data_IF_698176352621
#
_entry.id   IF_698176352621
#
_cell.length_a   1.000
_cell.length_b   1.000
_cell.length_c   1.000
_cell.angle_alpha   90.00
_cell.angle_beta   90.00
_cell.angle_gamma   90.00
#
_symmetry.space_group_name_H-M   'P 1'
#
loop_
_entity.id
_entity.type
_entity.pdbx_description
1 polymer ?
#
# COMPACT_ATOMS: atom_id res chain seq x y z
N UNK A 1 50.63 5.85 1.96
CA UNK A 1 49.17 5.04 2.31
C UNK A 1 48.00 5.59 2.53
N UNK A 2 46.87 5.88 1.79
CA UNK A 2 45.61 6.68 2.47
C UNK A 2 45.08 5.96 3.13
N UNK A 3 44.77 6.89 4.67
CA UNK A 3 43.37 5.97 5.45
C UNK A 3 42.38 6.93 5.48
N UNK A 4 41.58 6.83 4.46
CA UNK A 4 40.73 7.82 3.96
C UNK A 4 39.40 7.27 5.68
N UNK A 5 39.56 8.18 6.49
CA UNK A 5 38.36 8.18 7.29
C UNK A 5 37.56 8.72 6.63
N UNK A 6 36.99 8.47 6.10
CA UNK A 6 35.12 9.39 5.60
C UNK A 6 34.26 9.30 6.77
N UNK A 7 34.95 9.58 7.60
CA UNK A 7 33.61 10.10 9.14
C UNK A 7 32.37 10.40 8.36
N UNK A 8 31.60 9.28 8.16
CA UNK A 8 29.75 9.56 7.57
C UNK A 8 29.67 10.38 8.28
N UNK A 9 29.08 11.78 7.83
CA UNK A 9 28.36 12.86 8.13
C UNK A 9 27.41 13.03 9.10
N UNK A 10 26.69 12.71 9.95
CA UNK A 10 25.63 13.70 10.55
C UNK A 10 24.28 12.89 10.05
N UNK A 11 23.76 11.60 11.52
CA UNK A 11 22.30 12.08 11.38
C UNK A 11 22.07 12.17 12.93
N UNK A 12 21.33 13.24 13.08
CA UNK A 12 20.58 13.75 14.42
C UNK A 12 19.56 14.77 13.83
N UNK A 13 18.76 14.79 12.44
CA UNK A 13 17.39 15.72 12.42
C UNK A 13 16.29 14.36 12.69
N UNK A 14 15.84 14.09 13.81
CA UNK A 14 14.88 13.31 14.42
C UNK A 14 14.05 12.38 13.79
N UNK A 15 14.86 11.32 13.53
CA UNK A 15 14.05 10.09 12.69
C UNK A 15 12.73 10.20 12.91
N UNK A 16 11.74 9.80 11.96
CA UNK A 16 10.36 10.07 11.99
C UNK A 16 10.35 8.46 12.47
N UNK A 17 9.30 8.20 13.65
CA UNK A 17 9.11 6.79 13.95
C UNK A 17 7.44 6.68 13.60
N UNK A 18 7.18 5.47 12.40
CA UNK A 18 6.35 5.29 11.73
C UNK A 18 5.82 3.86 12.60
N UNK A 19 4.43 3.73 13.22
CA UNK A 19 4.11 2.57 13.40
C UNK A 19 3.04 1.88 12.71
N UNK A 20 3.21 1.11 11.47
CA UNK A 20 2.37 0.12 11.18
C UNK A 20 1.16 -0.73 11.58
N UNK A 21 0.22 -0.61 12.27
CA UNK A 21 -0.93 -1.30 12.84
C UNK A 21 -1.19 -2.49 12.29
N UNK A 22 -1.60 -3.71 12.99
CA UNK A 22 -1.35 -4.84 12.66
C UNK A 22 -2.26 -5.11 11.59
N UNK A 23 -3.48 -4.10 11.21
CA UNK A 23 -4.37 -4.25 10.59
C UNK A 23 -3.31 -3.78 8.66
N UNK A 24 -2.86 -2.65 8.82
CA UNK A 24 -2.51 -2.40 7.68
C UNK A 24 -1.44 -3.58 6.85
N UNK A 25 -0.44 -3.76 8.29
CA UNK A 25 0.59 -5.03 8.16
C UNK A 25 -0.11 -6.25 7.24
N UNK A 26 -1.23 -6.81 7.89
CA UNK A 26 -1.70 -7.66 7.44
C UNK A 26 -2.30 -7.51 5.88
N UNK A 27 -2.77 -6.51 5.52
CA UNK A 27 -3.17 -5.94 4.29
C UNK A 27 -2.39 -6.20 3.46
N UNK A 28 -1.50 -5.38 3.58
CA UNK A 28 -0.05 -5.28 2.73
C UNK A 28 0.51 -6.94 2.51
N UNK A 29 0.56 -7.49 3.42
CA UNK A 29 1.02 -9.44 3.30
C UNK A 29 -0.42 -9.86 2.51
N UNK A 30 -1.12 -9.95 2.42
CA UNK A 30 -2.03 -10.09 1.50
C UNK A 30 -1.70 -9.73 -0.08
N UNK A 31 -2.02 -8.47 -0.06
CA UNK A 31 -1.79 -7.96 -1.82
C UNK A 31 -0.14 -8.12 -2.31
N UNK A 32 0.64 -8.33 -1.16
CA UNK A 32 2.03 -8.74 -1.38
C UNK A 32 2.25 -10.37 -2.13
N UNK A 33 1.16 -11.11 -1.22
CA UNK A 33 1.38 -12.91 -1.70
C UNK A 33 0.83 -12.51 -3.35
N UNK A 34 -0.66 -11.67 -3.55
CA UNK A 34 -1.13 -11.88 -4.51
C UNK A 34 -0.41 -11.28 -5.72
N UNK A 35 0.15 -10.43 -5.68
CA UNK A 35 1.07 -9.86 -6.57
C UNK A 35 2.32 -10.51 -6.82
N UNK A 36 2.83 -11.66 -5.69
CA UNK A 36 3.60 -12.88 -6.20
C UNK A 36 3.17 -13.75 -7.34
N UNK A 37 1.86 -14.03 -6.71
CA UNK A 37 1.14 -15.32 -7.89
C UNK A 37 0.70 -14.40 -9.43
N UNK A 38 0.37 -13.52 -8.98
CA UNK A 38 -0.46 -12.79 -10.29
C UNK A 38 0.46 -11.97 -10.92
N UNK A 39 1.65 -11.68 -10.47
CA UNK A 39 2.90 -10.72 -11.15
C UNK A 39 2.44 -9.59 -11.17
N UNK A 40 1.27 -8.95 -10.66
CA UNK A 40 0.80 -7.60 -10.59
C UNK A 40 0.79 -6.68 -9.14
N UNK A 41 1.68 -5.28 -9.35
CA UNK A 41 1.96 -5.18 -7.88
C UNK A 41 1.17 -3.79 -7.48
N UNK A 42 0.32 -3.31 -8.62
CA UNK A 42 -0.85 -2.16 -8.30
C UNK A 42 -1.67 -1.93 -7.46
N UNK A 43 -2.00 -3.33 -7.00
CA UNK A 43 -2.81 -3.27 -5.45
C UNK A 43 -2.73 -3.31 -4.53
N UNK A 44 -0.92 -3.94 -4.23
CA UNK A 44 0.21 -3.87 -3.68
C UNK A 44 0.66 -2.56 -3.24
N UNK A 45 0.75 -1.82 -4.28
CA UNK A 45 1.62 0.16 -4.07
C UNK A 45 0.07 0.96 -3.32
N UNK A 46 -1.07 0.30 -3.09
CA UNK A 46 -1.98 1.15 -3.19
C UNK A 46 -2.19 0.60 -1.64
N UNK A 47 -2.31 -0.69 -1.12
CA UNK A 47 -2.35 -0.76 0.14
C UNK A 47 -1.31 -0.40 0.89
N UNK A 48 0.02 -0.49 0.53
CA UNK A 48 1.12 0.26 1.04
C UNK A 48 0.75 1.69 1.45
N UNK A 49 0.84 2.44 0.26
CA UNK A 49 -0.21 3.66 0.67
C UNK A 49 -0.80 3.96 1.12
N UNK A 50 -1.89 3.05 1.98
CA UNK A 50 -3.09 3.38 2.40
C UNK A 50 -2.71 3.25 3.71
N UNK A 51 -1.86 2.45 3.65
CA UNK A 51 -0.93 1.82 5.43
C UNK A 51 -0.71 3.20 6.01
N UNK A 52 -0.10 4.46 5.21
CA UNK A 52 0.43 5.30 5.91
C UNK A 52 -0.67 6.82 6.12
N UNK A 53 -0.92 7.55 6.90
CA UNK A 53 -1.87 8.64 7.19
C UNK A 53 -1.31 9.71 6.28
N UNK A 54 -2.10 10.74 5.48
CA UNK A 54 -2.09 11.52 4.55
C UNK A 54 -0.93 12.63 5.33
N UNK A 55 -0.61 12.90 7.06
CA UNK A 55 0.00 13.67 7.20
C UNK A 55 1.30 12.99 7.21
N UNK A 56 1.36 11.03 6.99
CA UNK A 56 2.63 10.57 7.64
C UNK A 56 3.14 10.63 5.88
N UNK A 57 2.22 10.66 4.86
CA UNK A 57 2.78 10.84 3.03
C UNK A 57 3.13 12.56 3.34
N UNK A 58 2.41 13.20 3.23
CA UNK A 58 2.88 14.59 3.08
C UNK A 58 4.60 15.19 3.88
N UNK A 59 4.79 13.94 4.73
CA UNK A 59 5.81 14.65 5.64
C UNK A 59 7.10 13.44 5.52
N UNK A 60 6.77 12.22 4.26
CA UNK A 60 7.90 11.43 4.14
C UNK A 60 8.22 12.80 2.17
N UNK A 61 7.11 12.63 1.66
CA UNK A 61 7.73 13.76 0.92
C UNK A 61 8.02 15.21 0.73
N UNK A 62 8.12 15.64 1.91
CA UNK A 62 8.87 16.73 1.83
C UNK A 62 10.53 16.18 2.13
N UNK A 63 11.17 14.88 2.59
CA UNK A 63 12.11 14.31 2.69
C UNK A 63 12.54 13.42 1.49
N UNK A 64 11.55 13.57 0.97
CA UNK A 64 11.81 12.62 -0.99
C UNK A 64 12.96 13.93 -1.72
N UNK A 65 13.78 14.09 -2.15
CA UNK A 65 14.30 15.11 -3.04
C UNK A 65 13.93 14.76 -4.24
N UNK A 66 13.23 13.78 -4.58
CA UNK A 66 12.46 13.74 -5.88
C UNK A 66 11.25 13.34 -5.77
N UNK A 67 10.08 13.37 -6.60
CA UNK A 67 9.03 12.60 -6.62
C UNK A 67 8.25 12.54 -5.73
N UNK A 68 6.64 12.21 -5.93
CA UNK A 68 5.59 11.75 -4.21
C UNK A 68 5.88 10.35 -3.89
N UNK A 69 5.50 10.40 -3.13
CA UNK A 69 5.45 8.99 -2.16
C UNK A 69 4.86 7.89 -2.99
N UNK A 70 3.89 8.04 -3.96
CA UNK A 70 3.36 6.96 -5.29
C UNK A 70 4.98 6.62 -6.23
N UNK A 71 5.68 7.94 -6.41
CA UNK A 71 6.81 7.16 -7.66
C UNK A 71 7.71 6.56 -6.43
N UNK A 72 7.84 6.81 -5.60
CA UNK A 72 9.04 6.00 -4.75
C UNK A 72 8.58 4.61 -4.95
N UNK A 73 6.96 4.10 -4.26
CA UNK A 73 6.93 2.91 -4.13
C UNK A 73 6.87 2.21 -5.56
N UNK A 74 6.60 3.10 -6.66
CA UNK A 74 6.39 2.57 -7.63
C UNK A 74 8.18 2.00 -8.20
N UNK A 75 9.20 2.77 -7.83
CA UNK A 75 10.37 2.52 -8.03
C UNK A 75 10.76 1.74 -7.24
N UNK A 76 10.54 1.39 -5.71
CA UNK A 76 10.47 0.59 -4.95
C UNK A 76 9.93 -1.14 -5.37
N UNK A 77 8.82 -1.13 -5.54
CA UNK A 77 8.26 -2.29 -6.13
C UNK A 77 8.95 -3.01 -7.55
N UNK A 78 9.39 -2.29 -8.41
CA UNK A 78 10.28 -2.59 -9.54
C UNK A 78 11.86 -2.92 -8.98
N UNK A 79 12.19 -2.70 -7.71
CA UNK A 79 13.43 -3.12 -7.05
C UNK A 79 12.97 -4.60 -6.64
N UNK A 80 11.67 -4.69 -6.27
CA UNK A 80 11.59 -6.06 -4.98
C UNK A 80 11.35 -7.18 -5.80
N UNK A 81 11.79 -7.90 -5.55
CA UNK A 81 12.19 -9.70 -6.54
C UNK A 81 10.63 -10.26 -6.83
N UNK A 82 9.62 -9.92 -6.16
CA UNK A 82 8.51 -10.48 -6.02
C UNK A 82 8.80 -12.27 -5.45
N UNK A 83 9.56 -12.48 -4.62
CA UNK A 83 10.00 -14.02 -4.38
C UNK A 83 9.66 -13.94 -3.09
N UNK A 84 9.43 -13.47 -1.70
CA UNK A 84 9.25 -13.28 -0.55
C UNK A 84 8.67 -11.60 -0.04
N UNK A 85 7.20 -11.90 0.67
CA UNK A 85 6.67 -10.98 1.24
C UNK A 85 8.01 -10.09 2.70
N UNK A 86 8.32 -10.89 3.18
CA UNK A 86 9.65 -10.37 4.03
C UNK A 86 10.25 -9.63 3.46
N UNK A 87 11.20 -9.78 2.65
CA UNK A 87 12.08 -8.76 1.67
C UNK A 87 11.05 -7.10 1.12
N UNK A 88 9.76 -7.07 0.93
CA UNK A 88 9.27 -6.10 0.94
C UNK A 88 9.38 -5.45 2.08
N UNK A 89 9.37 -5.95 3.28
CA UNK A 89 9.63 -4.92 4.41
C UNK A 89 10.47 -4.60 4.62
N UNK A 90 11.53 -5.53 4.57
CA UNK A 90 12.66 -4.73 4.28
C UNK A 90 13.63 -3.76 3.58
N UNK A 91 12.57 -4.29 1.90
CA UNK A 91 13.47 -3.10 1.60
C UNK A 91 12.67 -1.84 1.49
N UNK A 92 11.18 -1.85 2.29
CA UNK A 92 10.77 -0.67 2.41
C UNK A 92 11.29 0.05 4.29
N UNK A 93 11.57 -0.40 4.75
CA UNK A 93 12.59 0.04 5.90
C UNK A 93 13.70 0.75 5.12
N UNK A 94 14.37 -0.34 4.85
CA UNK A 94 15.97 0.41 4.26
C UNK A 94 15.68 1.42 3.63
N UNK A 95 15.03 1.70 2.64
CA UNK A 95 14.95 2.66 1.98
C UNK A 95 14.17 3.89 2.44
N UNK A 96 13.17 3.86 3.57
CA UNK A 96 12.61 5.14 4.05
C UNK A 96 13.57 5.36 5.22
N UNK A 97 15.09 3.89 5.89
CA UNK A 97 15.47 4.64 6.69
C UNK A 97 16.62 5.50 6.35
N UNK A 98 16.61 5.47 4.84
CA UNK A 98 17.77 6.16 4.26
C UNK A 98 17.10 7.75 4.20
N UNK A 99 15.95 7.80 3.97
CA UNK A 99 15.88 9.42 4.15
C UNK A 99 15.32 9.85 5.36
N UNK A 100 15.86 9.65 6.60
CA UNK A 100 15.31 9.37 8.33
C UNK A 100 14.22 8.72 8.85
N UNK A 101 13.17 7.91 7.75
CA UNK A 101 12.06 7.68 8.45
C UNK A 101 12.44 5.95 8.99
N UNK A 102 11.57 6.06 10.62
CA UNK A 102 12.03 4.68 11.23
C UNK A 102 10.30 3.69 10.93
N UNK A 103 10.52 2.64 10.10
CA UNK A 103 9.03 2.11 10.62
C UNK A 103 9.51 0.65 11.09
N UNK A 104 8.27 0.92 12.20
CA UNK A 104 7.67 -0.47 12.99
C UNK A 104 6.33 -0.86 12.76
N UNK A 105 7.01 -2.35 12.20
CA UNK A 105 5.51 -3.21 11.94
C UNK A 105 4.77 -3.92 13.24
N UNK A 106 3.73 -3.38 13.60
CA UNK A 106 2.94 -4.28 14.56
C UNK A 106 2.73 -5.86 13.94
N UNK A 107 4.02 -6.52 14.24
CA UNK A 107 3.84 -8.09 14.61
C UNK A 107 2.84 -8.58 15.02
N UNK A 108 1.42 -9.44 14.91
CA UNK A 108 0.75 -10.21 15.80
C UNK A 108 1.75 -10.42 16.63
N UNK A 109 1.65 -10.20 18.17
CA UNK A 109 2.51 -10.82 19.51
C UNK A 109 3.02 -12.62 18.83
N UNK A 110 4.08 -12.23 17.89
CA UNK A 110 5.46 -13.87 17.83
C UNK A 110 5.89 -14.09 18.47
N UNK A 111 5.53 -14.78 19.94
CA UNK A 111 5.21 -15.50 20.63
C UNK A 111 6.77 -15.34 21.04
N UNK A 112 7.41 -14.38 22.24
CA UNK A 112 8.65 -14.67 23.09
C UNK A 112 8.71 -15.77 23.43
N UNK A 113 8.47 -17.26 23.21
CA UNK A 113 9.15 -18.06 23.75
C UNK A 113 8.03 -19.32 24.40
N UNK A 114 7.71 -20.14 23.94
CA UNK A 114 7.55 -21.52 24.51
C UNK A 114 5.78 -21.15 25.21
N UNK A 115 5.26 -21.89 24.33
CA UNK A 115 4.02 -22.59 25.21
C UNK A 115 2.47 -23.10 24.54
N UNK A 116 2.65 -24.09 23.61
CA UNK A 116 1.37 -24.29 23.05
C UNK A 116 0.27 -23.86 23.43
N UNK A 117 -0.81 -23.27 22.84
CA UNK A 117 -2.18 -23.95 22.75
C UNK A 117 -2.50 -23.25 21.37
N UNK A 118 -3.49 -24.15 21.06
CA UNK A 118 -4.26 -24.19 19.68
C UNK A 118 -5.59 -22.99 19.66
N UNK A 119 -5.66 -21.89 18.91
CA UNK A 119 -7.16 -21.45 17.98
C UNK A 119 -7.36 -20.60 16.79
N UNK A 120 -7.65 -21.24 15.94
CA UNK A 120 -8.20 -21.00 14.88
C UNK A 120 -9.28 -19.42 14.84
N UNK A 121 -9.66 -19.12 13.84
CA UNK A 121 -10.67 -17.83 13.35
C UNK A 121 -9.38 -16.68 13.59
N UNK A 122 -9.67 -15.55 12.63
CA UNK A 122 -10.41 -15.38 11.86
C UNK A 122 -10.07 -14.79 10.39
N UNK A 123 -10.43 -15.25 9.24
CA UNK A 123 -10.65 -14.21 7.99
C UNK A 123 -11.46 -13.52 8.06
N UNK A 124 -11.09 -12.53 7.96
CA UNK A 124 -12.12 -10.95 7.77
C UNK A 124 -12.60 -10.86 6.47
N UNK A 125 -14.08 -11.55 6.11
CA UNK A 125 -15.02 -11.51 5.17
C UNK A 125 -14.74 -9.99 4.78
N UNK A 126 -13.91 -9.91 3.55
CA UNK A 126 -13.87 -8.56 3.43
C UNK A 126 -15.31 -8.00 2.65
N UNK A 127 -15.95 -7.45 3.36
CA UNK A 127 -17.45 -6.97 3.00
C UNK A 127 -17.65 -5.84 2.22
N UNK A 128 -17.29 -6.51 0.96
CA UNK A 128 -17.83 -5.94 -0.49
C UNK A 128 -19.19 -5.64 0.08
N UNK A 129 -19.64 -4.60 0.53
CA UNK A 129 -20.99 -3.95 0.15
C UNK A 129 -20.99 -3.33 -0.91
N UNK A 130 -21.98 -4.42 -2.11
CA UNK A 130 -22.26 -4.71 -3.06
C UNK A 130 -23.09 -3.33 -2.53
N UNK A 131 -23.02 -2.02 -4.21
CA UNK A 131 -23.92 -0.95 -3.99
C UNK A 131 -24.87 -1.68 -4.73
N UNK A 132 -26.10 -1.52 -3.66
CA UNK A 132 -27.20 -2.47 -4.35
C UNK A 132 -27.95 -1.31 -5.68
N UNK A 133 -27.99 -1.36 -6.89
CA UNK A 133 -28.57 -0.60 -7.88
C UNK A 133 -29.99 -0.67 -8.24
N UNK A 134 -30.37 0.53 -7.21
CA UNK A 134 -31.98 0.36 -7.07
C UNK A 134 -32.51 1.19 -8.74
N UNK A 135 -32.83 -0.38 -9.22
CA UNK A 135 -33.16 -0.08 -11.12
C UNK A 135 -35.03 -0.01 -10.61
N UNK A 136 -35.75 1.43 -10.41
CA UNK A 136 -36.32 2.02 -10.70
C UNK A 136 -37.01 1.81 -11.80
N UNK A 137 -37.97 0.96 -12.81
CA UNK A 137 -37.97 1.05 -13.56
C UNK A 137 -39.78 1.92 -13.20
N UNK A 138 -39.73 3.29 -14.09
CA UNK A 138 -41.07 3.50 -13.98
C UNK A 138 -41.08 4.30 -15.56
N UNK A 139 -41.69 3.34 -16.10
CA UNK A 139 -42.50 3.94 -17.68
C UNK A 139 -43.44 5.22 -17.54
N UNK A 140 -43.12 5.51 -19.13
CA UNK A 140 -44.69 6.77 -19.45
C UNK A 140 -44.43 7.74 -20.47
N UNK A 141 -44.22 7.59 -21.40
CA UNK A 141 -44.99 8.76 -22.69
C UNK A 141 -43.82 9.86 -22.82
N UNK A 142 -43.51 10.03 -24.29
CA UNK A 142 -44.84 10.37 -25.20
C UNK A 142 -44.18 10.10 -26.97
N UNK A 143 -45.28 9.79 -27.45
CA UNK A 143 -45.41 9.89 -28.98
C UNK A 143 -44.75 10.62 -29.54
N UNK A 144 -43.77 11.63 -30.80
CA UNK A 144 -44.09 12.53 -31.84
C UNK A 144 -43.50 12.28 -33.36
N UNK A 145 -44.55 12.47 -33.83
CA UNK A 145 -44.59 11.41 -35.67
C UNK A 145 -43.53 12.76 -36.41
N UNK A 146 -42.44 11.68 -36.90
CA UNK A 146 -41.86 12.02 -38.03
C UNK A 146 -42.68 12.04 -39.33
N UNK A 147 -43.52 13.16 -39.62
CA UNK A 147 -43.71 13.35 -41.05
C UNK A 147 -42.56 13.49 -41.81
N UNK A 148 -41.87 12.72 -42.69
CA UNK A 148 -41.91 12.45 -43.65
C UNK A 148 -41.18 13.31 -44.97
N UNK A 149 -40.26 14.14 -44.68
CA UNK A 149 -39.19 14.41 -45.73
C UNK A 149 -38.47 13.72 -46.59
N UNK A 150 -39.42 13.32 -48.25
CA UNK A 150 -38.72 12.70 -48.92
C UNK A 150 -38.40 13.56 -50.17
N UNK A 151 -37.22 13.78 -50.68
CA UNK A 151 -36.84 15.13 -51.22
C UNK A 151 -36.40 13.79 -52.27
N UNK A 152 -36.88 14.45 -53.60
CA UNK A 152 -36.29 14.09 -55.02
C UNK A 152 -36.93 15.14 -55.67
#
# INVERSE_FOLDING_TARGET
MLSAATRRVWLSEKDMEIVLDKRAVRQIRLSAQDAIEEGDTETLREDILEAFTEEQVEEIERRLDNGDFYEFLTEMLDEWSGDDVDELFELLDAQLGDIGVDVKFEKKPAAAAEEADDEEESVEEFDEEEDDEDLDDEDDDEVDEEEEADDE
#
